data_IF_682052122694
#
_entry.id   IF_682052122694
#
_cell.length_a   1.000
_cell.length_b   1.000
_cell.length_c   1.000
_cell.angle_alpha   90.00
_cell.angle_beta   90.00
_cell.angle_gamma   90.00
#
_symmetry.space_group_name_H-M   'P 1'
#
loop_
_entity.id
_entity.type
_entity.pdbx_description
1 polymer ?
#
# COMPACT_ATOMS: atom_id res chain seq x y z
N UNK A 1 -15.22 -3.89 -23.44
CA UNK A 1 -14.03 -3.55 -22.17
C UNK A 1 -14.27 -2.82 -20.83
N UNK A 2 -14.51 -4.38 -19.87
CA UNK A 2 -15.24 -3.91 -18.56
C UNK A 2 -13.92 -3.28 -18.00
N UNK A 3 -14.04 -1.56 -17.84
CA UNK A 3 -13.30 -1.48 -17.00
C UNK A 3 -13.28 -1.36 -15.21
N UNK A 4 -12.48 -2.69 -14.95
CA UNK A 4 -12.27 -3.37 -13.45
C UNK A 4 -12.46 -2.26 -12.60
N UNK A 5 -13.39 -2.26 -11.82
CA UNK A 5 -12.89 -1.45 -10.81
C UNK A 5 -11.40 -0.61 -10.32
N UNK A 6 -11.51 0.47 -10.63
CA UNK A 6 -10.76 1.62 -9.96
C UNK A 6 -11.05 1.63 -8.35
N UNK A 7 -10.25 0.53 -8.02
CA UNK A 7 -9.99 1.30 -6.51
C UNK A 7 -9.22 1.98 -6.57
N UNK A 8 -9.94 3.45 -5.91
CA UNK A 8 -9.04 5.07 -6.09
C UNK A 8 -8.15 4.99 -5.02
N UNK A 9 -7.03 4.15 -5.15
CA UNK A 9 -6.19 3.89 -3.98
C UNK A 9 -5.56 5.57 -4.35
N UNK A 10 -4.71 5.88 -2.70
CA UNK A 10 -4.58 6.89 -2.17
C UNK A 10 -3.20 7.38 -3.23
N UNK A 11 -3.29 8.99 -3.74
CA UNK A 11 -2.16 9.22 -4.61
C UNK A 11 -0.57 8.54 -4.50
N UNK A 12 -0.40 8.37 -2.83
CA UNK A 12 1.20 7.89 -2.85
C UNK A 12 1.04 6.13 -2.63
N UNK A 13 0.03 5.31 -2.63
CA UNK A 13 -0.40 4.52 -2.44
C UNK A 13 0.69 3.45 -3.87
N UNK A 14 1.02 3.76 -5.08
CA UNK A 14 1.48 3.06 -6.33
C UNK A 14 3.24 3.52 -5.96
N UNK A 15 3.24 4.34 -5.19
CA UNK A 15 4.74 4.52 -4.64
C UNK A 15 5.00 4.02 -3.60
N UNK A 16 4.71 4.07 -2.24
CA UNK A 16 4.80 3.68 -0.95
C UNK A 16 4.43 1.19 -1.40
N UNK A 17 4.09 1.15 -2.59
CA UNK A 17 4.11 -0.39 -2.67
C UNK A 17 5.18 -0.44 -3.61
N UNK A 18 5.41 0.42 -4.43
CA UNK A 18 6.86 0.52 -5.24
C UNK A 18 7.95 0.35 -4.49
N UNK A 19 8.20 1.15 -2.83
CA UNK A 19 9.14 1.04 -2.50
C UNK A 19 9.36 -0.21 -1.54
N UNK A 20 8.13 -0.71 -0.87
CA UNK A 20 8.08 -1.85 -0.01
C UNK A 20 8.20 -3.03 -0.95
N UNK A 21 7.73 -3.01 -2.34
CA UNK A 21 8.08 -4.39 -3.06
C UNK A 21 9.73 -4.58 -3.44
N UNK A 22 10.43 -3.33 -3.46
CA UNK A 22 11.46 -2.84 -3.89
C UNK A 22 12.84 -3.28 -3.13
N UNK A 23 12.00 -3.48 -1.46
CA UNK A 23 12.97 -3.78 -0.12
C UNK A 23 13.60 -2.94 0.12
N UNK A 24 12.95 -1.21 -0.85
CA UNK A 24 13.64 0.10 0.07
C UNK A 24 13.01 0.60 0.99
N UNK A 25 11.54 -0.02 1.63
CA UNK A 25 11.17 0.52 2.72
C UNK A 25 10.59 -0.89 3.40
N UNK A 26 10.78 -1.09 4.30
CA UNK A 26 10.40 -1.96 5.47
C UNK A 26 8.72 -1.51 5.75
N UNK A 27 8.38 -2.47 6.54
CA UNK A 27 6.92 -3.17 6.53
C UNK A 27 6.63 -1.65 7.79
N UNK A 28 7.45 -1.24 8.37
CA UNK A 28 7.65 -0.28 9.41
C UNK A 28 6.95 1.31 9.01
N UNK A 29 7.91 1.31 8.28
CA UNK A 29 7.71 2.59 7.43
C UNK A 29 6.69 2.74 6.45
N UNK A 30 5.68 1.67 6.13
CA UNK A 30 4.98 1.74 5.27
C UNK A 30 3.87 1.90 6.41
N UNK A 31 3.29 1.28 7.79
CA UNK A 31 2.77 1.67 8.74
C UNK A 31 2.74 3.09 8.98
N UNK A 32 3.97 3.61 9.09
CA UNK A 32 4.21 4.92 9.16
C UNK A 32 3.32 5.63 8.39
N UNK A 33 3.39 5.30 7.45
CA UNK A 33 2.68 6.18 5.90
C UNK A 33 1.41 5.90 6.30
N UNK A 34 0.85 5.30 6.54
CA UNK A 34 -0.76 4.98 6.70
C UNK A 34 -1.08 5.65 7.88
N UNK A 35 -0.59 5.50 9.25
CA UNK A 35 -0.59 6.34 10.34
C UNK A 35 -0.53 8.34 9.94
N UNK A 36 0.18 8.31 9.15
CA UNK A 36 0.77 9.69 8.73
C UNK A 36 -0.60 9.95 7.52
N UNK A 37 -1.69 9.07 7.06
CA UNK A 37 -2.89 9.47 6.35
C UNK A 37 -2.12 9.41 4.59
N UNK A 38 -0.94 9.07 3.94
CA UNK A 38 -0.76 8.58 2.83
C UNK A 38 -1.43 7.83 2.34
N UNK A 39 -1.41 6.67 2.96
CA UNK A 39 -2.40 5.38 2.59
C UNK A 39 -3.39 5.02 3.78
N UNK A 40 -4.68 4.32 3.20
CA UNK A 40 -5.34 3.92 4.17
C UNK A 40 -5.15 2.43 4.31
N UNK A 41 -5.49 1.89 6.09
CA UNK A 41 -5.20 0.75 6.53
C UNK A 41 -5.82 -0.51 5.66
N UNK A 42 -6.53 -0.41 4.54
CA UNK A 42 -6.58 -1.64 4.09
C UNK A 42 -5.93 -1.41 3.09
N UNK A 43 -5.39 -0.36 2.36
CA UNK A 43 -4.17 -0.74 1.62
C UNK A 43 -2.58 -0.50 1.82
N UNK A 44 -2.25 -0.51 3.27
CA UNK A 44 -1.89 -1.38 4.15
C UNK A 44 -1.06 -2.38 4.15
N UNK A 45 -2.18 -2.92 4.18
CA UNK A 45 -2.70 -4.72 4.26
C UNK A 45 -2.59 -5.48 2.63
N UNK A 46 -3.31 -4.57 1.81
CA UNK A 46 -2.59 -4.81 -0.11
C UNK A 46 -0.99 -4.44 0.08
N UNK A 47 -0.76 -3.62 0.56
CA UNK A 47 0.94 -3.68 0.23
C UNK A 47 1.92 -4.70 1.09
N UNK A 48 1.67 -4.58 1.97
CA UNK A 48 2.64 -6.00 3.13
C UNK A 48 1.96 -7.05 2.67
N UNK A 49 0.74 -7.35 2.47
CA UNK A 49 0.27 -8.66 2.29
C UNK A 49 0.23 -9.23 3.45
N UNK A 50 -1.09 -8.68 4.05
CA UNK A 50 -1.86 -10.20 4.80
C UNK A 50 -2.00 -11.50 4.30
N UNK A 51 -0.83 -11.99 3.90
CA UNK A 51 -0.62 -13.64 3.59
C UNK A 51 -0.23 -13.65 5.42
N UNK A 52 -1.33 -14.30 5.54
CA UNK A 52 -1.50 -15.12 7.23
C UNK A 52 -1.21 -16.05 6.47
N UNK A 53 -0.14 -17.01 6.46
CA UNK A 53 0.34 -18.64 6.86
C UNK A 53 0.22 -18.42 8.03
#
# INVERSE_FOLDING_TARGET
>A
MSKTKATDHSPRFALISGFYKRGTWSKKQVEKAAELGHITAEELAEIVGDDAE
#
